data_IF_205079464186
#
_entry.id   IF_205079464186
#
_cell.length_a   1.000
_cell.length_b   1.000
_cell.length_c   1.000
_cell.angle_alpha   90.00
_cell.angle_beta   90.00
_cell.angle_gamma   90.00
#
_symmetry.space_group_name_H-M   'P 1'
#
loop_
_entity.id
_entity.type
_entity.pdbx_description
1 polymer ?
#
# COMPACT_ATOMS: atom_id res chain seq x y z
N UNK A 1 13.91 42.68 23.48
CA UNK A 1 13.73 42.89 21.86
C UNK A 1 15.43 42.61 21.19
N UNK A 2 16.47 42.88 21.97
CA UNK A 2 17.77 41.94 21.01
C UNK A 2 17.59 40.29 21.35
N UNK A 3 16.94 39.68 22.41
CA UNK A 3 17.41 38.59 22.10
C UNK A 3 16.34 37.71 20.85
N UNK A 4 14.93 38.33 20.55
CA UNK A 4 14.12 38.09 19.16
C UNK A 4 14.96 38.37 18.16
N UNK A 5 15.56 39.61 18.02
CA UNK A 5 16.36 39.65 16.69
C UNK A 5 17.60 38.49 16.51
N UNK A 6 17.93 38.61 17.33
CA UNK A 6 19.48 36.92 17.46
C UNK A 6 18.62 35.42 17.23
N UNK A 7 17.36 35.40 17.51
CA UNK A 7 16.78 34.38 17.10
C UNK A 7 16.15 34.24 15.45
N UNK A 8 15.86 35.47 15.50
CA UNK A 8 15.58 35.52 13.14
C UNK A 8 16.57 35.76 12.68
N UNK A 9 18.12 36.24 13.53
CA UNK A 9 19.31 36.17 12.19
C UNK A 9 19.83 34.46 12.63
N UNK A 10 19.39 34.06 13.17
CA UNK A 10 19.96 32.55 13.50
C UNK A 10 19.12 31.27 12.61
N UNK A 11 18.01 31.56 12.89
CA UNK A 11 16.55 31.06 12.24
C UNK A 11 16.84 31.36 10.24
N UNK A 12 17.10 32.63 10.05
CA UNK A 12 17.64 33.18 8.69
C UNK A 12 18.96 32.57 8.17
N UNK A 13 20.40 32.22 8.59
CA UNK A 13 21.16 31.41 8.43
C UNK A 13 21.30 30.38 8.03
N UNK A 14 20.47 29.67 9.13
CA UNK A 14 20.04 28.19 8.94
C UNK A 14 19.15 27.68 7.72
N UNK A 15 18.27 28.85 6.92
CA UNK A 15 17.78 28.39 5.50
C UNK A 15 18.53 28.62 4.36
N UNK A 16 20.01 29.44 4.91
CA UNK A 16 20.90 29.01 3.92
C UNK A 16 21.33 28.26 3.64
N UNK A 17 21.50 27.12 4.26
CA UNK A 17 22.67 26.09 4.46
C UNK A 17 22.45 24.89 3.47
N UNK A 18 20.70 25.00 3.06
CA UNK A 18 20.15 23.93 2.42
C UNK A 18 20.31 23.88 0.88
N UNK A 19 20.63 24.65 -0.02
CA UNK A 19 20.25 24.96 -1.19
C UNK A 19 20.34 23.08 -2.00
N UNK A 20 19.28 22.78 -2.01
CA UNK A 20 18.96 21.42 -2.85
C UNK A 20 19.52 21.77 -4.03
N UNK A 21 20.76 20.96 -4.86
CA UNK A 21 21.12 20.62 -6.02
C UNK A 21 19.89 20.48 -6.72
N UNK A 22 19.31 20.97 -7.12
CA UNK A 22 17.98 21.10 -8.30
C UNK A 22 18.88 20.13 -9.78
N UNK A 23 18.02 19.01 -9.63
CA UNK A 23 18.90 17.84 -10.95
C UNK A 23 18.43 18.88 -12.19
N UNK A 24 19.84 18.73 -12.94
CA UNK A 24 19.88 19.59 -14.26
C UNK A 24 19.31 19.14 -14.95
N UNK A 25 18.03 19.84 -15.61
CA UNK A 25 17.40 19.27 -16.75
C UNK A 25 18.13 18.68 -17.73
N UNK A 26 17.12 17.56 -18.63
CA UNK A 26 17.79 16.88 -19.45
C UNK A 26 18.52 17.63 -20.98
N UNK A 27 17.74 18.56 -20.92
CA UNK A 27 18.09 19.37 -22.26
C UNK A 27 19.55 19.85 -21.96
N UNK A 28 20.22 19.87 -21.04
CA UNK A 28 21.29 20.94 -20.70
C UNK A 28 22.54 19.98 -20.77
N UNK A 29 22.81 18.53 -20.56
CA UNK A 29 23.05 17.58 -20.78
C UNK A 29 23.90 16.98 -21.49
N UNK A 30 25.70 17.40 -22.21
CA UNK A 30 26.42 17.25 -23.36
C UNK A 30 26.96 15.79 -23.10
N UNK A 31 26.67 15.40 -24.19
CA UNK A 31 26.96 13.79 -24.41
C UNK A 31 28.77 13.91 -24.73
N UNK A 32 29.55 12.85 -24.68
CA UNK A 32 31.26 13.23 -25.13
C UNK A 32 30.54 12.53 -26.83
N UNK A 33 31.42 12.92 -27.88
CA UNK A 33 32.11 12.52 -28.80
C UNK A 33 30.54 13.05 -29.89
N UNK A 34 30.46 14.46 -29.88
CA UNK A 34 29.20 14.87 -30.52
C UNK A 34 28.17 14.23 -30.69
N UNK A 35 27.48 13.33 -29.46
CA UNK A 35 26.46 12.26 -29.70
C UNK A 35 25.68 13.39 -29.27
N UNK A 36 24.27 13.54 -30.19
CA UNK A 36 23.33 14.64 -30.22
C UNK A 36 21.97 13.55 -30.34
N UNK A 37 21.05 13.58 -29.62
CA UNK A 37 19.86 13.22 -28.91
C UNK A 37 18.71 14.12 -29.48
N UNK A 38 17.52 13.64 -30.17
CA UNK A 38 16.92 14.61 -31.07
C UNK A 38 15.51 14.91 -29.51
N UNK A 39 15.66 13.82 -28.59
CA UNK A 39 14.76 13.95 -27.05
C UNK A 39 15.08 13.72 -26.31
N UNK A 40 14.92 13.86 -25.17
CA UNK A 40 14.82 13.68 -23.73
C UNK A 40 14.04 13.49 -22.77
N UNK A 41 14.24 13.09 -21.57
CA UNK A 41 13.33 13.48 -20.60
C UNK A 41 13.57 12.77 -19.42
N UNK A 42 13.97 13.61 -18.10
CA UNK A 42 13.73 13.40 -17.21
C UNK A 42 12.52 12.39 -16.10
N UNK A 43 12.95 11.56 -15.88
CA UNK A 43 12.11 10.26 -15.15
C UNK A 43 12.09 10.87 -13.65
N UNK A 44 10.60 10.36 -13.39
CA UNK A 44 9.91 11.17 -12.14
C UNK A 44 10.46 10.59 -10.96
N UNK A 45 11.59 9.25 -10.98
CA UNK A 45 12.29 8.93 -9.57
C UNK A 45 13.89 8.52 -9.74
N UNK A 46 14.86 7.97 -8.75
CA UNK A 46 15.79 7.56 -8.79
C UNK A 46 16.98 8.58 -10.06
N UNK A 47 16.78 9.88 -9.43
CA UNK A 47 17.70 10.62 -10.60
C UNK A 47 18.25 10.23 -11.98
N UNK A 48 17.07 10.21 -12.33
CA UNK A 48 17.22 9.19 -13.83
C UNK A 48 16.24 9.72 -15.02
N UNK A 49 17.12 10.06 -16.17
CA UNK A 49 16.90 10.62 -17.38
C UNK A 49 17.10 9.35 -18.81
N UNK A 50 16.29 9.95 -19.71
CA UNK A 50 16.59 9.15 -20.90
C UNK A 50 16.83 10.07 -22.20
N UNK A 51 17.58 9.61 -23.24
CA UNK A 51 17.74 10.85 -24.10
C UNK A 51 17.85 9.59 -25.46
N UNK A 52 16.83 9.74 -26.25
CA UNK A 52 16.90 8.67 -27.81
C UNK A 52 16.70 10.10 -28.73
N UNK A 53 16.97 8.86 -29.71
CA UNK A 53 17.20 9.18 -31.68
C UNK A 53 15.86 7.90 -31.96
N UNK A 54 15.41 8.21 -32.51
CA UNK A 54 13.87 7.35 -33.33
C UNK A 54 14.40 7.09 -34.84
N UNK A 55 14.56 6.53 -35.95
CA UNK A 55 14.97 6.29 -37.06
C UNK A 55 13.47 5.49 -37.23
N UNK A 56 12.36 6.19 -38.08
CA UNK A 56 11.13 5.50 -38.77
C UNK A 56 11.56 4.74 -39.66
N UNK A 57 12.33 4.64 -40.48
CA UNK A 57 12.41 3.92 -42.03
C UNK A 57 13.52 2.55 -41.09
N UNK A 58 13.90 2.31 -40.28
CA UNK A 58 14.59 1.32 -39.78
C UNK A 58 13.44 0.44 -38.57
N UNK A 59 12.96 1.60 -38.02
CA UNK A 59 12.72 1.10 -36.10
C UNK A 59 13.90 1.40 -35.35
N UNK A 60 15.01 1.61 -35.82
CA UNK A 60 15.96 1.36 -34.94
C UNK A 60 16.01 3.11 -34.20
N UNK A 61 16.11 2.22 -32.69
CA UNK A 61 16.34 3.19 -31.47
C UNK A 61 18.35 3.44 -31.25
N UNK A 62 18.63 4.30 -30.82
CA UNK A 62 19.40 5.02 -30.37
C UNK A 62 19.02 5.89 -29.34
N UNK A 63 19.60 4.96 -27.48
CA UNK A 63 19.08 5.31 -26.60
C UNK A 63 20.50 5.64 -25.88
N UNK A 64 20.33 6.23 -24.93
CA UNK A 64 20.94 6.47 -23.58
C UNK A 64 20.30 7.26 -22.24
N UNK A 65 20.46 6.10 -21.61
CA UNK A 65 19.81 5.89 -20.45
C UNK A 65 21.00 6.45 -19.08
N UNK A 66 20.73 7.53 -18.58
CA UNK A 66 21.43 8.14 -17.57
C UNK A 66 20.83 7.91 -16.54
N UNK A 67 21.92 7.28 -14.75
CA UNK A 67 21.78 7.58 -13.76
C UNK A 67 22.54 8.84 -13.00
N UNK A 68 21.83 9.49 -12.97
CA UNK A 68 22.85 10.81 -11.91
C UNK A 68 23.15 9.86 -10.24
N UNK A 69 24.17 10.42 -9.87
CA UNK A 69 24.38 10.30 -8.55
C UNK A 69 24.59 8.92 -8.43
N UNK A 70 25.44 8.24 -8.77
CA UNK A 70 25.79 6.54 -8.70
C UNK A 70 26.41 6.63 -7.95
N UNK A 71 26.36 5.47 -6.90
CA UNK A 71 27.52 4.95 -6.27
C UNK A 71 28.30 4.30 -6.86
N UNK A 72 29.82 4.30 -6.00
CA UNK A 72 31.12 3.76 -6.62
C UNK A 72 31.01 2.32 -6.88
N UNK A 73 30.22 1.47 -6.21
CA UNK A 73 29.80 0.12 -6.58
C UNK A 73 28.50 0.09 -6.41
N UNK A 74 27.66 -0.09 -7.80
CA UNK A 74 26.59 0.09 -8.20
C UNK A 74 26.62 -0.63 -9.76
N UNK A 75 25.13 -0.92 -9.94
CA UNK A 75 24.58 -1.63 -10.90
C UNK A 75 23.11 -0.52 -11.09
N UNK A 76 23.40 -0.49 -12.72
CA UNK A 76 22.51 0.85 -13.05
C UNK A 76 21.65 -0.35 -14.33
N UNK A 77 19.92 -0.24 -14.34
CA UNK A 77 19.67 -1.14 -15.79
C UNK A 77 18.10 -0.26 -15.95
N UNK A 78 18.32 -0.80 -17.33
CA UNK A 78 17.00 0.43 -18.16
C UNK A 78 16.21 -0.64 -19.04
N UNK A 79 15.39 -0.80 -18.87
CA UNK A 79 14.59 -2.50 -19.63
C UNK A 79 13.33 -1.75 -20.26
N UNK A 80 13.14 -2.68 -21.36
CA UNK A 80 11.93 -2.40 -21.82
C UNK A 80 11.15 -3.89 -21.94
N UNK A 81 9.35 -3.77 -21.26
CA UNK A 81 8.38 -5.12 -20.92
C UNK A 81 7.69 -5.05 -22.15
N UNK A 82 7.84 -5.59 -23.07
CA UNK A 82 7.07 -5.72 -24.33
C UNK A 82 5.60 -6.21 -24.06
N UNK A 83 5.49 -7.01 -22.84
CA UNK A 83 4.34 -8.16 -22.45
C UNK A 83 3.90 -7.63 -21.45
N UNK A 84 4.18 -6.90 -20.60
CA UNK A 84 3.50 -6.32 -19.51
C UNK A 84 4.23 -4.99 -19.06
N UNK A 85 3.99 -4.23 -17.77
CA UNK A 85 3.93 -3.31 -17.35
C UNK A 85 5.62 -3.36 -15.86
N UNK A 86 5.22 -4.14 -15.53
CA UNK A 86 6.29 -4.56 -14.72
C UNK A 86 7.71 -5.14 -14.80
N UNK A 87 8.73 -6.03 -13.73
CA UNK A 87 9.70 -6.08 -13.46
C UNK A 87 10.01 -7.39 -14.69
N UNK A 88 9.26 -8.58 -14.18
CA UNK A 88 8.86 -9.83 -15.24
C UNK A 88 8.46 -9.49 -16.36
N UNK A 89 9.29 -10.37 -17.16
CA UNK A 89 9.22 -9.80 -19.03
C UNK A 89 10.01 -8.80 -19.66
N UNK A 90 10.84 -7.80 -18.92
CA UNK A 90 11.59 -6.98 -19.32
C UNK A 90 12.42 -7.80 -19.89
N UNK A 91 13.18 -6.37 -20.67
CA UNK A 91 14.60 -7.21 -21.58
C UNK A 91 15.54 -5.41 -21.08
N UNK A 92 16.29 -6.53 -20.32
CA UNK A 92 17.18 -5.61 -19.24
C UNK A 92 18.69 -4.88 -20.02
N UNK A 93 18.79 -3.43 -20.63
CA UNK A 93 20.13 -2.40 -20.87
C UNK A 93 20.80 -2.83 -19.36
N UNK A 94 21.94 -3.16 -19.03
CA UNK A 94 22.38 -3.27 -17.70
C UNK A 94 24.00 -2.90 -17.93
N UNK A 95 24.63 -1.58 -16.61
CA UNK A 95 25.69 -1.64 -16.51
C UNK A 95 26.27 -1.90 -15.06
N UNK A 96 27.11 -2.07 -14.98
CA UNK A 96 28.06 -2.25 -13.46
C UNK A 96 29.11 -1.76 -13.48
N UNK A 97 29.45 -1.16 -12.54
CA UNK A 97 30.69 -0.40 -11.78
C UNK A 97 30.48 -1.17 -10.95
N UNK A 98 31.70 -1.51 -10.71
CA UNK A 98 32.97 -2.10 -9.36
C UNK A 98 33.40 -1.33 -8.41
N UNK A 99 34.14 -1.31 -7.74
CA UNK A 99 35.11 -0.97 -6.78
C UNK A 99 36.32 -0.06 -7.01
N UNK A 100 36.89 -0.80 -8.02
CA UNK A 100 38.72 -1.00 -8.78
C UNK A 100 37.47 -0.34 -10.18
N UNK A 101 36.99 0.70 -10.01
CA UNK A 101 36.63 1.09 -11.51
C UNK A 101 35.99 0.60 -12.79
N UNK A 102 36.19 -0.81 -12.87
CA UNK A 102 35.45 -1.52 -13.87
C UNK A 102 33.91 -1.29 -14.47
N UNK A 103 33.81 -0.95 -15.46
CA UNK A 103 32.57 -0.61 -15.74
C UNK A 103 32.42 -1.65 -17.23
N UNK A 104 31.55 -2.44 -16.72
CA UNK A 104 30.93 -3.99 -17.76
C UNK A 104 29.14 -3.07 -18.22
N UNK A 105 28.93 -3.17 -19.90
CA UNK A 105 27.29 -3.10 -20.10
C UNK A 105 27.70 -4.44 -20.68
N UNK A 106 25.66 -4.92 -21.07
CA UNK A 106 25.65 -5.92 -21.54
C UNK A 106 24.07 -6.26 -21.14
N UNK A 107 23.50 -6.97 -22.24
CA UNK A 107 22.04 -7.32 -21.95
C UNK A 107 21.39 -8.30 -21.07
N UNK A 108 20.31 -8.35 -20.44
CA UNK A 108 19.56 -9.15 -19.75
C UNK A 108 18.32 -9.92 -19.82
N UNK A 109 17.60 -10.64 -20.12
CA UNK A 109 16.31 -10.80 -20.47
C UNK A 109 15.20 -11.69 -18.78
N UNK A 110 14.66 -10.61 -18.27
CA UNK A 110 14.18 -10.99 -16.58
C UNK A 110 12.99 -11.49 -16.80
N UNK A 111 12.88 -13.25 -16.70
CA UNK A 111 11.85 -14.07 -16.14
C UNK A 111 11.07 -14.26 -15.24
N UNK A 112 11.78 -13.51 -14.13
CA UNK A 112 11.67 -13.68 -12.66
C UNK A 112 11.51 -12.64 -11.89
N UNK A 113 11.29 -12.36 -10.68
CA UNK A 113 11.76 -11.42 -9.26
C UNK A 113 13.35 -12.01 -9.20
N UNK A 114 13.34 -13.26 -8.99
CA UNK A 114 14.79 -13.81 -8.34
C UNK A 114 16.20 -13.84 -9.21
N UNK A 115 16.11 -12.91 -10.09
CA UNK A 115 16.81 -12.79 -11.28
C UNK A 115 18.58 -12.49 -10.29
N UNK A 116 19.23 -12.44 -11.13
CA UNK A 116 21.26 -12.26 -11.00
C UNK A 116 21.27 -10.78 -11.73
N UNK A 117 20.10 -10.38 -13.20
CA UNK A 117 20.36 -9.83 -13.80
C UNK A 117 22.21 -10.46 -14.97
N UNK A 118 21.57 -12.23 -15.14
CA UNK A 118 22.20 -12.94 -15.67
C UNK A 118 22.33 -12.00 -17.78
N UNK A 119 23.48 -12.24 -18.12
CA UNK A 119 23.82 -12.06 -19.42
C UNK A 119 23.26 -12.88 -20.02
N UNK A 120 22.47 -12.38 -21.51
CA UNK A 120 21.94 -13.15 -22.44
C UNK A 120 20.88 -12.05 -23.41
N UNK A 121 20.51 -13.04 -24.48
CA UNK A 121 20.09 -11.70 -25.64
C UNK A 121 18.57 -11.72 -25.44
N UNK A 122 18.43 -10.20 -26.08
CA UNK A 122 17.05 -10.13 -25.34
C UNK A 122 15.73 -10.29 -26.75
N UNK A 123 14.91 -10.52 -26.76
CA UNK A 123 13.85 -11.27 -28.00
C UNK A 123 13.66 -10.41 -28.86
N UNK A 124 14.35 -9.13 -29.11
CA UNK A 124 14.50 -8.31 -30.18
C UNK A 124 15.86 -8.21 -30.60
N UNK A 125 16.18 -7.27 -31.82
CA UNK A 125 17.59 -7.00 -32.53
C UNK A 125 18.28 -6.09 -31.65
N UNK A 126 19.54 -6.33 -30.90
CA UNK A 126 20.56 -5.17 -30.18
C UNK A 126 21.84 -5.10 -31.00
N UNK A 127 21.91 -4.23 -31.32
CA UNK A 127 23.14 -3.96 -32.32
C UNK A 127 24.29 -3.36 -31.55
N UNK A 128 23.73 -2.64 -30.52
CA UNK A 128 25.23 -2.21 -29.40
C UNK A 128 24.51 -1.96 -28.35
N UNK A 129 25.57 -2.18 -27.15
CA UNK A 129 25.42 -1.63 -25.65
C UNK A 129 26.76 -1.31 -25.35
N UNK A 130 26.72 -0.12 -24.57
CA UNK A 130 27.73 -0.03 -23.75
C UNK A 130 27.38 0.98 -22.82
N UNK A 131 28.57 1.32 -21.88
CA UNK A 131 28.43 2.42 -20.88
C UNK A 131 29.39 3.45 -20.44
N UNK A 132 29.20 4.15 -20.08
CA UNK A 132 30.26 5.19 -19.79
C UNK A 132 29.87 5.71 -18.03
N UNK A 133 31.15 6.65 -17.42
CA UNK A 133 30.68 6.89 -16.33
C UNK A 133 31.34 8.42 -16.25
N UNK A 134 30.93 9.51 -15.99
CA UNK A 134 31.44 10.60 -15.85
C UNK A 134 30.57 11.57 -14.82
N UNK A 135 30.71 11.93 -14.10
CA UNK A 135 30.32 13.37 -13.36
C UNK A 135 29.38 12.39 -12.33
N UNK A 136 30.09 11.76 -11.42
CA UNK A 136 28.99 10.86 -10.87
C UNK A 136 27.79 10.18 -11.53
N UNK A 137 27.81 9.75 -12.57
CA UNK A 137 26.40 9.59 -13.58
C UNK A 137 27.09 8.12 -13.89
N UNK A 138 26.17 6.90 -13.93
CA UNK A 138 26.29 6.06 -14.96
C UNK A 138 25.23 6.42 -16.03
N UNK A 139 26.11 5.48 -17.06
CA UNK A 139 25.58 6.01 -18.62
C UNK A 139 25.13 4.67 -19.41
N UNK A 140 24.17 4.47 -19.67
CA UNK A 140 24.05 3.36 -20.39
C UNK A 140 23.99 3.39 -22.09
N UNK A 141 24.23 3.09 -23.07
CA UNK A 141 24.23 3.27 -24.28
C UNK A 141 23.21 2.45 -24.79
N UNK A 142 22.54 2.45 -25.74
CA UNK A 142 22.05 0.87 -26.50
C UNK A 142 21.58 0.88 -28.29
N UNK A 143 21.90 0.61 -28.58
CA UNK A 143 21.11 0.70 -30.13
C UNK A 143 20.70 -0.52 -30.16
N UNK A 144 19.57 -0.65 -30.71
CA UNK A 144 18.39 -2.02 -30.95
C UNK A 144 17.25 -1.48 -31.70
N UNK A 145 16.32 -2.54 -31.99
CA UNK A 145 15.15 -2.76 -33.35
C UNK A 145 14.08 -2.37 -32.04
N UNK A 146 13.39 -1.84 -31.95
CA UNK A 146 11.51 -2.01 -31.04
C UNK A 146 10.81 -3.71 -31.99
N UNK A 147 10.39 -3.75 -30.28
CA UNK A 147 10.16 -5.78 -30.89
C UNK A 147 8.72 -5.61 -31.09
N UNK A 148 8.24 -4.44 -31.18
CA UNK A 148 6.56 -4.53 -32.13
C UNK A 148 6.29 -3.32 -32.71
N UNK A 149 5.15 -3.09 -33.62
CA UNK A 149 5.16 -2.01 -35.04
C UNK A 149 4.85 -0.68 -34.05
N UNK A 150 4.54 -1.06 -32.70
CA UNK A 150 4.21 -0.26 -32.42
C UNK A 150 5.44 1.03 -31.50
N UNK A 151 5.64 2.25 -31.55
CA UNK A 151 6.32 3.08 -30.97
C UNK A 151 6.70 3.09 -29.45
N UNK A 152 5.46 2.56 -28.76
CA UNK A 152 4.94 3.18 -27.70
C UNK A 152 5.26 1.59 -26.85
N UNK A 153 6.14 1.96 -25.60
CA UNK A 153 6.89 0.86 -24.82
C UNK A 153 6.55 1.07 -23.63
N UNK A 154 6.01 -0.37 -22.90
CA UNK A 154 6.33 0.09 -21.01
C UNK A 154 8.16 0.01 -20.87
N UNK A 155 8.49 0.84 -20.07
CA UNK A 155 9.74 0.65 -19.22
C UNK A 155 9.89 0.62 -17.76
N UNK A 156 10.70 0.13 -17.88
CA UNK A 156 11.44 0.05 -16.13
C UNK A 156 12.88 0.40 -16.00
N UNK A 157 12.90 1.23 -14.89
CA UNK A 157 14.37 1.38 -14.60
C UNK A 157 14.90 0.98 -12.76
N UNK A 158 15.90 0.63 -12.69
CA UNK A 158 16.46 0.17 -11.54
C UNK A 158 18.17 0.52 -11.10
N UNK A 159 18.05 1.07 -9.87
CA UNK A 159 20.07 0.83 -9.25
C UNK A 159 19.84 -0.58 -8.35
N UNK A 160 20.94 -0.11 -7.65
CA UNK A 160 21.62 -1.39 -6.72
C UNK A 160 22.76 -1.60 -6.49
N UNK A 161 23.60 -2.26 -5.27
CA UNK A 161 24.91 -2.37 -4.81
C UNK A 161 25.26 -3.50 -5.66
N UNK A 162 26.53 -3.57 -6.01
CA UNK A 162 27.73 -4.43 -6.16
C UNK A 162 28.12 -4.56 -4.91
N UNK A 163 28.11 -6.02 -4.31
CA UNK A 163 29.15 -6.57 -3.49
C UNK A 163 30.43 -6.87 -3.63
N UNK A 164 31.63 -6.91 -3.09
CA UNK A 164 32.98 -6.60 -3.03
C UNK A 164 33.55 -7.64 -3.64
N UNK A 165 32.59 -8.97 -3.69
CA UNK A 165 32.65 -10.21 -4.24
C UNK A 165 32.42 -10.48 -6.03
N UNK A 166 31.60 -9.28 -6.21
CA UNK A 166 31.34 -9.00 -7.41
C UNK A 166 29.37 -9.53 -7.81
N UNK A 167 29.05 -10.29 -6.46
CA UNK A 167 27.81 -10.07 -6.36
C UNK A 167 26.55 -9.06 -6.88
N UNK A 168 25.50 -8.82 -7.34
CA UNK A 168 24.28 -8.15 -7.85
C UNK A 168 23.26 -7.72 -6.49
N UNK A 169 23.52 -6.95 -5.76
CA UNK A 169 22.23 -7.28 -4.47
C UNK A 169 21.05 -6.46 -5.43
N UNK A 170 19.85 -7.11 -4.32
CA UNK A 170 18.82 -6.54 -5.10
C UNK A 170 18.28 -5.19 -4.47
N UNK A 171 17.32 -4.29 -5.53
CA UNK A 171 17.40 -2.91 -5.07
C UNK A 171 16.17 -3.00 -4.20
N UNK A 172 15.92 -1.92 -3.85
CA UNK A 172 15.15 -1.65 -2.70
C UNK A 172 13.27 -1.92 -3.06
N UNK A 173 12.88 -2.79 -2.04
CA UNK A 173 11.51 -3.38 -2.34
C UNK A 173 10.14 -2.31 -1.99
N UNK A 174 10.49 -0.96 -1.68
CA UNK A 174 10.00 0.32 -1.68
C UNK A 174 10.20 1.95 -2.13
N UNK A 175 9.73 2.47 -1.82
CA UNK A 175 9.96 4.05 -2.30
C UNK A 175 10.06 4.33 -3.51
N UNK A 176 10.91 4.89 -4.33
CA UNK A 176 11.37 5.59 -5.35
C UNK A 176 11.38 3.93 -6.35
N UNK A 177 12.17 3.18 -6.07
CA UNK A 177 12.54 1.63 -6.65
C UNK A 177 11.09 1.01 -7.29
N UNK A 178 9.86 1.00 -6.22
CA UNK A 178 8.78 0.68 -6.61
C UNK A 178 7.84 1.54 -7.61
N UNK A 179 8.42 2.54 -8.11
CA UNK A 179 7.45 3.94 -8.62
C UNK A 179 8.47 3.83 -10.42
N UNK A 180 9.72 3.22 -10.15
CA UNK A 180 10.44 3.63 -11.49
C UNK A 180 9.91 3.14 -12.72
N UNK A 181 8.78 2.76 -12.97
CA UNK A 181 8.29 2.33 -14.93
C UNK A 181 7.18 3.29 -15.15
N UNK A 182 7.00 3.34 -16.41
CA UNK A 182 6.76 4.27 -17.20
C UNK A 182 5.96 3.55 -18.39
N UNK A 183 5.12 4.53 -19.31
CA UNK A 183 5.17 4.38 -20.58
C UNK A 183 5.80 5.57 -22.09
N UNK A 184 6.71 5.12 -22.32
CA UNK A 184 7.83 5.40 -23.56
C UNK A 184 7.32 5.49 -25.23
N UNK A 185 6.88 6.50 -25.83
CA UNK A 185 6.32 6.66 -26.67
C UNK A 185 7.88 6.95 -27.72
N UNK A 186 8.59 6.61 -28.24
CA UNK A 186 9.74 6.65 -28.75
C UNK A 186 9.71 8.08 -30.28
N UNK A 187 7.98 7.93 -30.82
CA UNK A 187 7.84 8.57 -31.92
C UNK A 187 7.79 10.21 -31.57
N UNK A 188 6.52 10.40 -30.34
CA UNK A 188 6.28 11.46 -29.84
C UNK A 188 6.66 12.48 -29.18
N UNK A 189 8.17 11.54 -28.70
CA UNK A 189 9.06 12.35 -27.77
C UNK A 189 8.21 12.71 -25.83
N UNK A 190 7.25 12.15 -26.35
CA UNK A 190 6.11 11.76 -24.54
C UNK A 190 6.24 10.82 -23.79
N UNK A 191 6.78 10.99 -22.76
CA UNK A 191 6.44 10.03 -21.94
C UNK A 191 5.22 10.43 -20.75
N UNK A 192 4.44 9.05 -20.88
CA UNK A 192 3.42 9.45 -20.42
C UNK A 192 3.42 8.98 -19.20
N UNK A 193 3.11 9.83 -17.97
CA UNK A 193 2.45 8.92 -16.53
C UNK A 193 1.85 7.13 -17.36
N UNK A 194 1.88 6.34 -17.14
CA UNK A 194 1.03 4.93 -17.57
C UNK A 194 -0.43 4.89 -16.44
N UNK A 195 -1.18 5.08 -17.15
CA UNK A 195 -2.33 4.92 -16.64
C UNK A 195 -2.52 3.57 -17.23
N UNK A 196 -1.92 2.79 -15.93
CA UNK A 196 -1.61 1.59 -15.69
C UNK A 196 -3.14 1.17 -15.93
N UNK A 197 -3.41 0.04 -16.52
CA UNK A 197 -4.65 -0.73 -16.18
C UNK A 197 -4.06 -1.31 -14.97
N UNK A 198 -4.91 -0.59 -13.54
CA UNK A 198 -4.50 -0.76 -12.53
C UNK A 198 -4.14 -1.95 -12.02
N UNK A 199 -2.91 -1.97 -11.30
CA UNK A 199 -2.18 -3.78 -11.34
C UNK A 199 -2.86 -4.69 -10.29
N UNK A 200 -3.41 -5.69 -11.40
CA UNK A 200 -4.69 -6.20 -10.57
C UNK A 200 -5.08 -6.56 -9.02
N UNK A 201 -3.70 -7.02 -8.65
CA UNK A 201 -2.85 -7.45 -7.76
C UNK A 201 -3.06 -6.46 -6.62
N UNK A 202 -2.38 -5.14 -7.20
CA UNK A 202 -2.79 -3.73 -6.21
C UNK A 202 -4.05 -3.50 -6.02
N UNK A 203 -4.77 -3.51 -6.71
CA UNK A 203 -6.25 -2.98 -6.87
C UNK A 203 -6.91 -4.13 -5.46
N UNK A 204 -6.25 -5.69 -6.03
CA UNK A 204 -7.14 -6.78 -4.90
C UNK A 204 -6.30 -6.26 -3.65
N UNK A 205 -5.51 -5.97 -3.59
CA UNK A 205 -4.87 -5.98 -2.09
C UNK A 205 -5.93 -4.58 -1.41
N UNK A 206 -5.88 -3.71 -2.25
CA UNK A 206 -6.30 -2.12 -1.55
C UNK A 206 -8.30 -2.61 -1.27
N UNK A 207 -8.82 -3.44 -2.34
CA UNK A 207 -10.47 -3.93 -2.31
C UNK A 207 -9.92 -4.82 -1.15
N UNK A 208 -9.49 -5.83 -0.50
CA UNK A 208 -9.06 -6.71 0.61
C UNK A 208 -9.20 -5.70 1.92
N UNK A 209 -7.99 -4.63 1.72
CA UNK A 209 -7.80 -3.94 3.15
C UNK A 209 -9.28 -3.37 3.08
N UNK A 210 -9.64 -2.48 2.17
CA UNK A 210 -11.07 -1.02 2.57
C UNK A 210 -12.06 -2.53 3.15
N UNK A 211 -12.40 -3.19 2.78
CA UNK A 211 -13.75 -4.40 2.73
C UNK A 211 -13.62 -4.67 4.11
N UNK A 212 -12.37 -5.28 4.56
CA UNK A 212 -12.43 -5.83 6.01
C UNK A 212 -11.97 -4.83 6.93
N UNK A 213 -11.28 -3.73 6.57
CA UNK A 213 -11.14 -2.65 7.50
C UNK A 213 -12.65 -2.01 7.78
N UNK A 214 -13.92 -1.55 6.87
CA UNK A 214 -14.79 -1.36 6.80
C UNK A 214 -16.02 -2.11 7.71
N UNK A 215 -15.53 -3.47 7.49
CA UNK A 215 -16.20 -4.36 7.96
C UNK A 215 -16.06 -4.90 9.12
N UNK A 216 -15.03 -5.52 9.67
CA UNK A 216 -14.76 -6.20 10.49
C UNK A 216 -13.72 -5.15 11.78
N UNK A 217 -13.18 -4.00 11.19
CA UNK A 217 -12.67 -2.57 12.07
C UNK A 217 -13.92 -1.54 12.45
N UNK A 218 -14.52 -1.58 11.81
CA UNK A 218 -15.53 -0.12 12.23
C UNK A 218 -17.05 -0.85 12.49
N UNK A 219 -17.92 -1.40 11.32
CA UNK A 219 -18.90 -1.79 11.31
C UNK A 219 -19.48 -3.17 12.89
N UNK A 220 -18.68 -3.82 12.63
CA UNK A 220 -18.15 -4.87 14.02
C UNK A 220 -18.62 -4.04 15.53
N UNK A 221 -17.41 -3.23 15.82
CA UNK A 221 -18.02 -2.54 16.93
C UNK A 221 -18.94 -1.42 17.22
N UNK A 222 -19.39 -0.73 15.99
CA UNK A 222 -20.08 -0.05 16.33
C UNK A 222 -21.67 -0.23 16.25
N UNK A 223 -21.99 -2.00 15.53
CA UNK A 223 -23.44 -2.76 16.09
C UNK A 223 -22.87 -3.04 17.56
N UNK A 224 -22.56 -3.16 18.46
CA UNK A 224 -21.98 -3.49 19.41
C UNK A 224 -22.34 -2.29 20.23
N UNK A 225 -21.41 -1.23 20.36
CA UNK A 225 -21.53 0.08 20.64
C UNK A 225 -23.64 0.58 20.85
N UNK A 226 -24.00 0.45 19.92
CA UNK A 226 -25.32 0.79 19.50
C UNK A 226 -26.25 -0.09 20.52
N UNK A 227 -26.16 -2.08 20.30
CA UNK A 227 -26.45 -2.34 21.10
C UNK A 227 -26.50 -2.51 22.35
N UNK A 228 -25.22 -2.23 23.23
CA UNK A 228 -25.18 -1.86 24.45
C UNK A 228 -25.72 -0.42 25.23
N UNK A 229 -26.15 0.45 24.36
CA UNK A 229 -26.66 1.81 24.81
C UNK A 229 -28.02 2.22 24.23
N UNK A 230 -28.33 2.00 23.44
CA UNK A 230 -29.79 1.63 22.69
C UNK A 230 -30.87 0.97 23.59
N UNK A 231 -30.34 -0.06 24.02
CA UNK A 231 -30.87 -1.09 25.12
C UNK A 231 -31.40 -0.37 26.13
N UNK A 232 -30.39 -0.10 26.65
CA UNK A 232 -30.65 1.17 27.83
C UNK A 232 -31.62 2.06 27.93
N UNK A 233 -31.94 2.50 27.07
CA UNK A 233 -33.19 4.01 26.89
C UNK A 233 -34.73 3.22 26.22
N UNK A 234 -35.33 3.14 27.56
CA UNK A 234 -37.17 3.14 27.46
C UNK A 234 -37.62 3.21 26.03
N UNK A 235 -37.22 4.28 25.56
CA UNK A 235 -38.06 4.91 24.06
C UNK A 235 -38.08 4.05 23.13
N UNK A 236 -37.06 2.82 23.09
CA UNK A 236 -36.54 2.10 22.13
C UNK A 236 -37.19 0.77 22.22
N UNK A 237 -37.55 0.25 23.08
CA UNK A 237 -38.20 -1.72 22.50
C UNK A 237 -37.00 -2.33 22.45
N UNK A 238 -38.04 -2.98 21.22
CA UNK A 238 -36.92 -3.79 20.57
C UNK A 238 -35.83 -2.95 19.34
N UNK A 239 -35.89 -1.96 19.69
CA UNK A 239 -35.09 -1.41 18.39
C UNK A 239 -33.63 -1.96 18.23
N UNK A 240 -33.16 -1.37 19.34
CA UNK A 240 -31.67 -1.76 19.92
C UNK A 240 -31.49 -3.33 18.94
N UNK A 241 -32.04 -4.63 18.73
CA UNK A 241 -31.96 -5.73 19.04
C UNK A 241 -32.18 -5.47 16.94
N UNK A 242 -32.78 -5.22 16.81
CA UNK A 242 -33.15 -4.93 15.29
C UNK A 242 -31.54 -3.81 14.79
N UNK A 243 -31.11 -3.11 15.01
CA UNK A 243 -30.33 -2.32 14.80
C UNK A 243 -28.85 -3.26 14.93
N UNK A 244 -28.35 -3.96 15.92
CA UNK A 244 -27.32 -4.51 16.38
C UNK A 244 -27.45 -6.08 15.37
N UNK A 245 -28.43 -6.74 14.73
CA UNK A 245 -28.66 -7.45 13.92
C UNK A 245 -28.72 -7.34 12.84
N UNK A 246 -29.19 -6.15 12.18
CA UNK A 246 -28.59 -5.22 10.81
C UNK A 246 -26.70 -5.18 10.37
N UNK A 247 -26.07 -4.75 11.57
CA UNK A 247 -25.26 -3.99 11.43
C UNK A 247 -24.37 -5.26 11.54
N UNK A 248 -24.26 -5.99 12.43
CA UNK A 248 -23.28 -7.77 12.66
C UNK A 248 -23.97 -8.61 11.05
N UNK A 249 -24.71 -8.32 10.79
CA UNK A 249 -25.44 -9.28 9.31
C UNK A 249 -24.53 -8.41 8.37
N UNK A 250 -24.96 -6.99 7.82
CA UNK A 250 -24.00 -7.00 7.00
C UNK A 250 -22.33 -6.67 7.21
N UNK A 251 -22.16 -6.59 8.36
CA UNK A 251 -20.48 -6.62 8.49
C UNK A 251 -19.86 -7.81 7.69
N UNK A 252 -20.72 -8.71 8.76
CA UNK A 252 -20.60 -10.26 8.46
C UNK A 252 -20.32 -10.94 6.97
N UNK A 253 -21.28 -10.34 6.12
CA UNK A 253 -21.52 -10.46 4.75
C UNK A 253 -20.22 -9.98 3.93
N UNK A 254 -20.09 -8.79 4.25
CA UNK A 254 -18.75 -7.83 3.10
C UNK A 254 -17.68 -8.29 3.97
N UNK A 255 -17.63 -8.57 5.03
CA UNK A 255 -16.18 -9.31 6.17
C UNK A 255 -15.92 -10.66 5.51
N UNK A 256 -16.85 -11.46 4.99
CA UNK A 256 -16.72 -12.59 4.45
C UNK A 256 -16.32 -12.62 2.46
N UNK A 257 -17.05 -11.92 2.24
CA UNK A 257 -16.50 -10.91 0.70
C UNK A 257 -14.88 -10.79 0.77
N UNK A 258 -14.61 -9.68 1.81
CA UNK A 258 -13.26 -9.31 1.88
C UNK A 258 -12.50 -10.36 2.09
N UNK A 259 -12.77 -11.78 3.35
CA UNK A 259 -12.15 -12.80 3.58
C UNK A 259 -11.66 -13.66 2.16
N UNK A 260 -12.59 -13.87 1.46
CA UNK A 260 -12.73 -14.67 -0.12
C UNK A 260 -11.58 -13.75 -0.86
N UNK A 261 -11.39 -12.46 -0.87
CA UNK A 261 -10.33 -11.87 -1.81
C UNK A 261 -9.42 -12.05 -1.26
N UNK A 262 -9.10 -12.39 -0.09
CA UNK A 262 -7.65 -12.53 0.62
C UNK A 262 -7.47 -14.30 0.53
N UNK A 263 -8.30 -15.43 0.17
CA UNK A 263 -7.50 -16.47 0.03
C UNK A 263 -7.35 -16.32 -1.45
N UNK A 264 -8.20 -15.83 -2.45
CA UNK A 264 -7.98 -15.50 -4.09
C UNK A 264 -6.64 -15.00 -3.76
N UNK A 265 -5.88 -14.01 -3.33
CA UNK A 265 -4.75 -13.47 -3.48
C UNK A 265 -3.43 -14.56 -2.77
N UNK A 266 -4.21 -15.39 -2.15
CA UNK A 266 -3.27 -16.69 -1.35
C UNK A 266 -2.96 -17.45 -2.69
N UNK A 267 -4.00 -17.44 -3.07
CA UNK A 267 -3.43 -19.06 -4.43
C UNK A 267 -3.37 -18.56 -5.34
N UNK A 268 -3.69 -17.35 -6.19
CA UNK A 268 -3.68 -17.08 -7.35
C UNK A 268 -2.14 -15.90 -7.76
N UNK A 269 -1.85 -15.29 -6.40
CA UNK A 269 -0.38 -14.63 -6.61
C UNK A 269 0.56 -14.97 -5.30
N UNK A 270 0.25 -16.06 -4.93
CA UNK A 270 1.68 -16.82 -3.81
C UNK A 270 1.55 -15.57 -2.54
N UNK A 271 0.85 -14.72 -2.13
CA UNK A 271 0.71 -13.88 -1.32
C UNK A 271 0.73 -14.71 0.34
N UNK A 272 1.37 -14.94 0.48
CA UNK A 272 1.47 -15.53 2.21
C UNK A 272 1.63 -14.92 3.33
N UNK A 273 1.11 -14.71 4.58
CA UNK A 273 1.51 -14.17 5.54
C UNK A 273 0.28 -14.65 6.50
N UNK A 274 1.37 -16.09 7.47
CA UNK A 274 0.60 -17.27 7.93
C UNK A 274 -0.02 -16.25 9.29
N UNK A 275 0.85 -15.25 10.03
CA UNK A 275 0.11 -14.74 11.14
C UNK A 275 -1.52 -14.08 10.62
N UNK A 276 -1.75 -13.40 9.56
CA UNK A 276 -2.67 -12.41 9.31
C UNK A 276 -3.63 -13.41 8.90
N UNK A 277 -3.66 -14.31 7.94
CA UNK A 277 -4.23 -15.42 7.77
C UNK A 277 -4.85 -16.58 8.57
N UNK A 278 -4.31 -16.64 9.93
CA UNK A 278 -4.42 -17.63 10.51
C UNK A 278 -5.55 -16.55 11.49
N UNK A 279 -5.22 -15.42 12.13
CA UNK A 279 -6.01 -14.96 12.80
C UNK A 279 -7.47 -14.22 12.11
N UNK A 280 -7.31 -14.01 10.32
CA UNK A 280 -8.53 -14.00 9.93
C UNK A 280 -9.23 -15.09 9.56
N UNK A 281 -8.82 -16.15 9.23
CA UNK A 281 -9.74 -17.83 9.44
C UNK A 281 -10.57 -18.02 10.58
N UNK A 282 -9.37 -17.91 12.23
CA UNK A 282 -10.12 -17.93 13.41
C UNK A 282 -11.25 -17.14 13.32
N UNK A 283 -11.23 -15.85 13.15
CA UNK A 283 -12.20 -14.54 13.15
C UNK A 283 -13.03 -15.21 12.02
N UNK A 284 -13.21 -15.32 11.14
CA UNK A 284 -14.43 -16.09 10.35
C UNK A 284 -15.05 -16.78 11.05
N UNK A 285 -14.40 -17.88 11.04
CA UNK A 285 -14.95 -19.13 12.31
C UNK A 285 -15.38 -19.23 13.16
N UNK A 286 -15.17 -17.73 14.02
CA UNK A 286 -15.89 -17.33 15.35
C UNK A 286 -17.36 -16.68 14.97
N UNK A 287 -17.09 -15.65 13.95
CA UNK A 287 -18.20 -15.28 13.70
C UNK A 287 -18.91 -15.82 12.78
N UNK A 288 -18.90 -16.96 12.34
CA UNK A 288 -19.61 -18.08 11.85
C UNK A 288 -20.64 -18.63 13.22
N UNK A 289 -19.70 -19.03 13.87
CA UNK A 289 -20.45 -19.87 14.86
C UNK A 289 -21.60 -18.62 15.61
N UNK A 290 -20.75 -17.47 15.94
CA UNK A 290 -21.86 -16.24 16.63
C UNK A 290 -23.50 -16.65 16.01
N UNK A 291 -23.51 -15.93 14.80
CA UNK A 291 -24.40 -16.17 13.41
C UNK A 291 -25.05 -16.97 13.59
N UNK A 292 -24.51 -18.49 13.61
CA UNK A 292 -25.58 -19.54 13.66
C UNK A 292 -25.67 -19.55 15.12
N UNK A 293 -25.01 -19.74 16.22
CA UNK A 293 -25.59 -20.06 17.05
C UNK A 293 -26.69 -18.60 17.43
N UNK A 294 -26.55 -17.50 17.18
CA UNK A 294 -27.66 -16.33 17.67
C UNK A 294 -28.80 -16.89 16.70
N UNK A 295 -28.82 -17.56 15.23
CA UNK A 295 -29.58 -17.51 14.57
C UNK A 295 -30.72 -18.66 15.10
N UNK A 296 -30.02 -20.15 15.09
CA UNK A 296 -30.62 -21.25 14.95
C UNK A 296 -30.45 -22.18 16.50
N UNK A 297 -29.97 -21.45 17.70
CA UNK A 297 -29.58 -22.02 19.26
C UNK A 297 -30.00 -20.55 19.87
N UNK A 298 -30.59 -19.71 19.71
CA UNK A 298 -31.23 -18.71 20.91
C UNK A 298 -32.52 -18.97 21.92
N UNK A 299 -31.80 -19.09 23.07
CA UNK A 299 -32.95 -19.86 23.71
C UNK A 299 -34.16 -18.63 24.13
N UNK A 300 -35.19 -18.95 24.35
CA UNK A 300 -36.26 -17.93 25.32
C UNK A 300 -36.25 -17.76 26.60
N UNK A 301 -36.24 -16.01 26.38
CA UNK A 301 -35.88 -15.63 27.46
C UNK A 301 -35.80 -15.52 29.03
N UNK A 302 -36.95 -16.56 29.14
CA UNK A 302 -37.22 -17.86 31.07
C UNK A 302 -36.38 -18.95 30.73
N UNK A 303 -35.72 -19.44 29.65
CA UNK A 303 -35.46 -20.40 29.41
C UNK A 303 -34.17 -20.52 30.37
N UNK A 304 -33.68 -21.97 31.14
CA UNK A 304 -32.50 -22.09 31.60
C UNK A 304 -30.98 -21.98 30.86
N UNK A 305 -31.29 -22.44 29.78
CA UNK A 305 -29.89 -22.08 28.99
C UNK A 305 -30.00 -21.07 28.09
N UNK A 306 -30.56 -20.20 28.82
CA UNK A 306 -30.43 -18.81 28.22
C UNK A 306 -28.97 -18.31 29.08
N UNK A 307 -28.39 -18.38 29.71
CA UNK A 307 -27.56 -17.80 30.62
C UNK A 307 -26.42 -18.08 30.00
N UNK A 308 -26.05 -19.61 29.69
CA UNK A 308 -24.32 -20.34 28.77
C UNK A 308 -24.31 -19.14 27.40
N UNK A 309 -26.27 -19.42 26.64
CA UNK A 309 -26.16 -18.40 25.48
C UNK A 309 -25.46 -17.18 25.58
N UNK A 310 -25.99 -16.70 26.67
CA UNK A 310 -25.40 -15.12 26.86
C UNK A 310 -23.80 -14.90 26.89
N UNK A 311 -23.25 -15.93 27.83
CA UNK A 311 -21.90 -16.57 28.12
C UNK A 311 -21.21 -16.26 26.60
N UNK A 312 -21.52 -16.99 26.26
CA UNK A 312 -21.49 -17.62 24.34
C UNK A 312 -20.92 -16.29 23.96
N UNK A 313 -22.31 -15.64 23.59
CA UNK A 313 -22.22 -14.68 22.81
C UNK A 313 -21.59 -13.02 23.20
N UNK A 314 -21.33 -12.95 24.59
CA UNK A 314 -20.31 -12.18 24.86
C UNK A 314 -19.09 -12.64 24.46
N UNK A 315 -18.36 -13.34 25.23
CA UNK A 315 -17.05 -13.94 25.03
C UNK A 315 -16.71 -13.84 24.10
N UNK A 316 -17.71 -14.64 22.69
CA UNK A 316 -17.08 -14.87 21.35
C UNK A 316 -17.17 -13.15 20.52
N UNK A 317 -18.03 -12.92 21.07
CA UNK A 317 -18.56 -11.67 19.96
C UNK A 317 -17.40 -10.26 20.37
N UNK A 318 -16.94 -10.01 22.05
CA UNK A 318 -15.47 -9.07 22.34
C UNK A 318 -14.58 -10.01 21.83
N UNK A 319 -13.86 -11.25 21.72
CA UNK A 319 -13.19 -11.58 21.42
C UNK A 319 -12.97 -11.57 19.29
N UNK A 320 -14.04 -11.96 19.14
CA UNK A 320 -14.03 -11.51 17.43
C UNK A 320 -13.52 -10.25 17.49
N UNK A 321 -14.19 -9.10 18.17
CA UNK A 321 -13.91 -7.84 17.79
C UNK A 321 -12.47 -7.32 17.85
N UNK A 322 -11.60 -8.00 19.47
CA UNK A 322 -10.58 -7.68 19.46
C UNK A 322 -9.67 -8.30 18.26
N UNK A 323 -9.84 -9.49 18.31
CA UNK A 323 -8.72 -10.08 16.77
C UNK A 323 -9.32 -9.42 15.60
N UNK A 324 -10.28 -8.72 15.38
CA UNK A 324 -10.27 -7.69 14.15
C UNK A 324 -9.87 -6.69 13.70
N UNK A 325 -9.80 -6.22 15.30
CA UNK A 325 -8.90 -4.84 15.00
C UNK A 325 -7.65 -5.06 15.14
N UNK A 326 -6.92 -6.17 15.63
CA UNK A 326 -5.40 -6.59 15.83
C UNK A 326 -5.40 -7.20 14.45
N UNK A 327 -5.81 -7.51 13.74
CA UNK A 327 -6.02 -8.42 12.40
C UNK A 327 -5.96 -7.24 11.20
N UNK A 328 -6.37 -5.93 11.62
CA UNK A 328 -6.65 -4.63 10.29
C UNK A 328 -5.26 -4.45 10.35
N UNK A 329 -5.17 -3.83 12.06
CA UNK A 329 -3.69 -3.19 12.16
C UNK A 329 -2.33 -4.27 11.49
N UNK A 330 -2.07 -5.39 11.07
CA UNK A 330 -1.34 -6.58 10.71
C UNK A 330 -1.97 -6.35 9.18
N UNK A 331 -2.88 -5.76 8.63
CA UNK A 331 -3.15 -6.13 7.01
C UNK A 331 -2.48 -4.53 6.74
N UNK A 332 -2.16 -3.72 7.50
CA UNK A 332 -2.00 -2.11 7.24
C UNK A 332 -0.51 -1.83 7.20
N UNK A 333 0.59 -3.07 8.02
CA UNK A 333 1.53 -3.16 7.76
C UNK A 333 2.29 -4.22 7.06
N UNK A 334 1.87 -5.03 6.59
CA UNK A 334 1.57 -6.08 5.43
C UNK A 334 1.64 -4.82 4.13
N UNK A 335 0.72 -3.94 3.55
CA UNK A 335 0.36 -3.23 2.85
C UNK A 335 1.38 -2.48 2.47
N UNK A 336 2.24 -2.45 3.34
CA UNK A 336 3.01 -0.64 3.79
C UNK A 336 2.04 0.40 3.60
N UNK A 337 0.80 0.69 3.93
CA UNK A 337 -0.10 1.30 3.47
C UNK A 337 0.87 2.88 4.11
N UNK A 338 0.41 3.49 2.86
CA UNK A 338 1.46 5.48 3.67
C UNK A 338 0.72 5.64 4.53
N UNK A 339 1.95 5.80 5.73
CA UNK A 339 0.85 6.08 7.33
C UNK A 339 -0.01 6.88 7.79
N UNK A 340 -0.65 8.08 6.52
CA UNK A 340 -1.83 8.45 6.71
C UNK A 340 -3.11 7.19 6.78
N UNK A 341 -3.20 6.28 6.29
CA UNK A 341 -4.43 5.31 5.80
C UNK A 341 -4.57 4.47 7.88
N UNK A 342 -2.91 4.41 8.26
CA UNK A 342 -2.66 3.68 9.32
C UNK A 342 -3.61 4.83 10.30
N UNK A 343 -3.01 5.72 10.50
CA UNK A 343 -3.19 6.91 10.97
C UNK A 343 -4.58 7.45 11.23
N UNK A 344 -5.30 7.56 9.82
CA UNK A 344 -7.10 7.50 10.04
C UNK A 344 -7.74 6.42 10.81
N UNK A 345 -7.28 5.22 10.59
CA UNK A 345 -7.84 3.88 11.01
C UNK A 345 -7.78 4.63 12.63
N UNK A 346 -7.06 4.83 13.53
CA UNK A 346 -5.94 5.01 14.53
C UNK A 346 -7.11 5.81 14.99
N UNK A 347 -7.61 6.96 14.46
CA UNK A 347 -8.40 8.57 14.95
C UNK A 347 -9.63 7.77 14.79
N UNK A 348 -9.92 6.56 14.00
CA UNK A 348 -11.45 6.28 14.08
C UNK A 348 -11.80 5.45 15.51
N UNK A 349 -10.68 4.81 15.51
CA UNK A 349 -10.73 3.98 17.34
C UNK A 349 -11.23 4.57 17.97
N UNK A 350 -10.15 6.01 18.29
CA UNK A 350 -10.11 6.83 19.11
C UNK A 350 -11.13 7.52 19.24
N UNK A 351 -11.65 7.83 18.18
CA UNK A 351 -13.20 8.49 17.80
C UNK A 351 -14.45 7.67 18.42
N UNK A 352 -14.46 6.22 18.41
CA UNK A 352 -15.33 5.34 18.90
C UNK A 352 -15.29 5.44 19.98
N UNK A 353 -14.27 5.16 20.98
CA UNK A 353 -14.00 4.82 21.86
C UNK A 353 -14.16 6.13 23.05
N UNK A 354 -14.15 7.73 22.35
CA UNK A 354 -14.72 8.55 23.02
C UNK A 354 -15.86 8.72 23.15
N UNK A 355 -16.86 8.40 21.91
CA UNK A 355 -18.04 8.60 21.81
C UNK A 355 -18.56 7.23 22.99
N UNK A 356 -17.97 6.01 22.75
CA UNK A 356 -18.45 5.12 23.57
C UNK A 356 -18.19 5.72 25.23
N UNK A 357 -17.54 6.41 25.88
CA UNK A 357 -17.07 6.97 26.74
C UNK A 357 -18.20 8.01 27.55
N UNK A 358 -18.69 8.61 26.36
CA UNK A 358 -19.62 9.55 26.54
C UNK A 358 -20.91 9.14 26.52
N UNK A 359 -21.74 7.87 25.87
CA UNK A 359 -22.69 7.39 26.04
C UNK A 359 -22.64 6.58 26.96
N UNK A 360 -21.56 5.97 27.62
CA UNK A 360 -21.20 5.21 29.16
C UNK A 360 -21.72 6.25 30.05
N UNK A 361 -21.07 7.62 30.13
CA UNK A 361 -21.42 8.56 31.12
C UNK A 361 -23.21 9.21 31.03
N UNK A 362 -23.54 9.35 29.81
CA UNK A 362 -25.01 9.90 29.31
C UNK A 362 -26.15 8.62 30.08
N UNK A 363 -25.69 7.42 29.85
CA UNK A 363 -26.45 6.19 30.59
C UNK A 363 -26.14 5.88 31.40
N UNK A 364 -25.27 6.23 32.33
CA UNK A 364 -25.16 6.11 33.76
C UNK A 364 -26.18 7.00 34.83
N UNK A 365 -26.16 8.80 34.07
CA UNK A 365 -27.33 9.63 34.65
C UNK A 365 -28.03 9.07 34.15
N UNK A 366 -28.63 9.19 33.08
CA UNK A 366 -29.86 8.46 32.65
C UNK A 366 -30.42 7.33 33.73
N UNK A 367 -29.79 6.14 34.34
CA UNK A 367 -29.73 5.17 34.87
C UNK A 367 -30.42 5.79 36.08
N UNK A 368 -29.31 6.61 36.76
CA UNK A 368 -29.40 7.26 38.09
C UNK A 368 -30.98 7.86 38.35
N UNK A 369 -31.10 8.90 37.57
CA UNK A 369 -32.47 9.04 37.41
C UNK A 369 -33.43 9.13 37.35
N UNK A 370 -33.79 7.63 36.47
CA UNK A 370 -34.95 7.34 36.91
C UNK A 370 -34.88 5.86 38.15
N UNK A 371 -33.83 5.85 38.60
CA UNK A 371 -34.13 5.08 40.01
C UNK A 371 -34.50 6.16 41.07
N UNK A 372 -34.11 7.48 40.89
CA UNK A 372 -34.74 8.64 42.23
C UNK A 372 -36.35 8.84 41.45
N UNK A 373 -36.63 8.57 40.36
CA UNK A 373 -38.21 9.12 39.69
C UNK A 373 -38.81 7.84 40.35
N UNK A 374 -38.47 6.10 40.15
CA UNK A 374 -38.91 5.12 40.46
C UNK A 374 -39.09 5.30 42.43
N UNK A 375 -38.51 5.76 42.91
CA UNK A 375 -37.84 5.97 44.15
C UNK A 375 -39.10 6.87 45.04
N UNK A 376 -39.31 7.78 44.05
CA UNK A 376 -39.93 9.09 44.68
C UNK A 376 -41.71 8.83 44.20
N UNK A 377 -41.94 7.65 43.42
CA UNK A 377 -43.23 7.27 43.02
C UNK A 377 -43.59 6.39 44.04
N UNK A 378 -43.03 5.29 44.42
CA UNK A 378 -43.21 4.65 45.35
C UNK A 378 -43.24 5.18 46.70
N UNK A 379 -42.70 5.73 47.04
CA UNK A 379 -42.84 6.66 48.52
C UNK A 379 -44.09 7.45 48.06
N UNK A 380 -44.52 8.09 47.55
CA UNK A 380 -45.64 9.09 46.98
C UNK A 380 -46.56 8.01 47.37
N UNK A 381 -46.80 6.79 46.80
CA UNK A 381 -47.87 5.93 46.58
C UNK A 381 -47.59 5.22 48.08
N UNK A 382 -46.82 4.80 48.63
CA UNK A 382 -46.75 4.27 50.11
C UNK A 382 -47.48 5.65 51.19
N UNK A 383 -47.49 6.94 51.05
CA UNK A 383 -47.96 8.05 51.49
C UNK A 383 -49.45 8.26 51.73
N UNK A 384 -49.75 7.31 50.17
CA UNK A 384 -51.49 7.95 50.06
C UNK A 384 -52.54 6.47 50.32
N UNK A 385 -51.60 5.20 50.66
CA UNK A 385 -52.51 4.07 51.27
C UNK A 385 -52.28 4.10 52.65
#
# INVERSE_FOLDING_TARGET
>A
MASLLNLILILSLITTLFVPATPQLCNSFTFPNDINFASCKDLPVLDSSIHWNYYTSSRAIEVAFKKANAKESSWVAWAINPTSSGMVGSQAFVAIRTSDGTLKAYTSPLTSYATMLQEGNLSFPVHSVSASYRNSSIIIFASFQLPTNATVVNHVWQEGLVADDGTLRAHSFSGPNVQSFGTLDFASGKVFKTVGKKNSRTTLKNVHGILNAVSWGLMMPVGVILARYLKVFDGFGATWFHVHRAFQSLAYLIGVAGFGTGLYMGNHYGVHHAPHRCIGITLVCLASSQVCIAVFLRPKKDHKYRIFWNIFHYVVGYATIFLSIWNVFMGFDLLDAHKGWKHAYVGIIISIAAVALVLEVVTWIWVCNNKVTEKEEVDTNQEQA
#
